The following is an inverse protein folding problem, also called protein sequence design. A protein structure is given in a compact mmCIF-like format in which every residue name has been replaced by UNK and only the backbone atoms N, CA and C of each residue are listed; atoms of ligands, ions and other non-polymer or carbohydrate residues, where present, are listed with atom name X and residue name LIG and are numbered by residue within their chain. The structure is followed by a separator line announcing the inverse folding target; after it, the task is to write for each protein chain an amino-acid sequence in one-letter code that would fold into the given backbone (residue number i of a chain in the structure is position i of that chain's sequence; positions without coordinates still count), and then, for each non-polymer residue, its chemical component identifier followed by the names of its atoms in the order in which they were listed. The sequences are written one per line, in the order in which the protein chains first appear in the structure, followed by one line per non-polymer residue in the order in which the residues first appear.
data_IF_872181917225
#
_entry.id   IF_872181917225
#
_cell.length_a   1.000
_cell.length_b   1.000
_cell.length_c   1.000
_cell.angle_alpha   90.00
_cell.angle_beta   90.00
_cell.angle_gamma   90.00
#
_symmetry.space_group_name_H-M   'P 1'
#
loop_
_entity.id
_entity.type
_entity.pdbx_description
1 polymer ?
#
# COMPACT_ATOMS: atom_id res chain seq x y z
N UNK A 1 -0.61 14.99 3.10
CA UNK A 1 -1.45 14.11 2.86
C UNK A 1 -1.54 12.74 4.22
N UNK A 2 -0.20 12.91 4.73
CA UNK A 2 -0.01 11.62 6.17
C UNK A 2 -1.07 11.98 6.94
N UNK A 3 -0.87 13.27 7.06
CA UNK A 3 -1.46 13.34 7.96
C UNK A 3 -3.37 13.73 8.65
N UNK A 4 -3.49 13.87 6.97
CA UNK A 4 -5.17 13.69 6.71
C UNK A 4 -5.49 12.31 6.61
N UNK A 5 -4.92 11.11 5.72
CA UNK A 5 -4.64 10.43 6.05
C UNK A 5 -4.97 9.57 7.68
N UNK A 6 -4.45 9.30 8.40
CA UNK A 6 -4.51 9.05 9.74
C UNK A 6 -5.61 9.76 10.29
N UNK A 7 -5.83 10.70 9.79
CA UNK A 7 -6.88 11.54 11.00
C UNK A 7 -8.28 10.87 10.34
N UNK A 8 -8.45 10.68 8.84
CA UNK A 8 -9.79 9.93 8.03
C UNK A 8 -9.50 8.51 8.81
N UNK A 9 -8.77 7.77 8.89
CA UNK A 9 -8.62 6.74 9.61
C UNK A 9 -8.60 6.52 10.95
N UNK A 10 -8.34 7.16 11.89
CA UNK A 10 -8.64 7.68 13.03
C UNK A 10 -10.08 7.21 13.26
N UNK A 11 -11.02 8.39 12.53
CA UNK A 11 -12.07 8.53 12.59
C UNK A 11 -13.07 7.78 12.43
N UNK A 12 -12.55 7.48 10.74
CA UNK A 12 -14.02 6.61 10.27
C UNK A 12 -13.66 5.35 10.38
N UNK A 13 -12.01 4.53 10.23
CA UNK A 13 -11.83 3.46 9.65
C UNK A 13 -12.13 3.69 8.24
N UNK A 14 -12.48 2.40 7.71
CA UNK A 14 -12.24 2.02 6.31
C UNK A 14 -10.46 1.78 5.81
N UNK A 15 -10.72 1.73 4.44
CA UNK A 15 -9.50 2.25 3.68
C UNK A 15 -8.96 3.09 2.91
N UNK A 16 -7.71 3.68 2.85
CA UNK A 16 -6.59 4.26 2.61
C UNK A 16 -6.23 3.76 1.16
N UNK A 17 -6.47 4.41 -0.42
CA UNK A 17 -5.65 4.10 -1.00
C UNK A 17 -5.53 4.68 -2.10
N UNK A 18 -3.90 5.30 -2.32
CA UNK A 18 -3.23 5.94 -3.08
C UNK A 18 -4.04 6.38 -4.46
N UNK A 19 -4.19 7.47 -5.79
CA UNK A 19 -4.91 7.57 -6.57
C UNK A 19 -4.08 6.77 -7.45
N UNK A 20 -2.74 6.52 -7.30
CA UNK A 20 -1.93 5.32 -8.30
C UNK A 20 -2.02 3.88 -7.81
N UNK A 21 -3.67 3.29 -7.27
CA UNK A 21 -3.39 1.95 -6.82
C UNK A 21 -4.67 1.51 -8.13
N UNK A 22 -3.96 0.83 -9.03
CA UNK A 22 -5.20 0.02 -10.11
C UNK A 22 -5.57 -1.39 -9.39
N UNK A 23 -7.21 -1.20 -9.22
CA UNK A 23 -7.77 -2.40 -8.86
C UNK A 23 -7.55 -3.69 -9.80
N UNK A 24 -7.39 -4.48 -9.43
CA UNK A 24 -7.55 -5.94 -10.24
C UNK A 24 -8.77 -6.54 -9.48
N UNK A 25 -9.71 -7.91 -10.79
CA UNK A 25 -10.80 -8.52 -10.68
C UNK A 25 -10.44 -9.20 -9.18
N UNK A 26 -11.55 -8.84 -8.43
CA UNK A 26 -11.81 -9.66 -6.83
C UNK A 26 -11.34 -9.25 -5.66
N UNK A 27 -10.29 -7.53 -6.41
CA UNK A 27 -10.15 -6.46 -5.42
C UNK A 27 -11.47 -5.70 -4.54
N UNK A 28 -12.44 -5.85 -4.33
CA UNK A 28 -13.65 -5.32 -4.08
C UNK A 28 -13.99 -6.23 -3.11
N UNK A 29 -14.32 -7.74 -3.45
CA UNK A 29 -14.62 -8.65 -2.03
C UNK A 29 -13.21 -9.04 -1.44
N UNK A 30 -11.81 -8.73 -1.96
CA UNK A 30 -11.37 -8.83 -0.43
C UNK A 30 -10.60 -8.01 0.35
N UNK A 31 -11.28 -6.56 -0.01
CA UNK A 31 -11.45 -5.37 0.99
C UNK A 31 -12.70 -5.93 1.95
N UNK A 32 -13.83 -6.60 1.28
CA UNK A 32 -14.66 -6.62 2.21
C UNK A 32 -14.93 -7.39 3.20
N UNK A 33 -13.84 -9.09 2.85
CA UNK A 33 -13.76 -9.70 3.74
C UNK A 33 -12.83 -9.01 4.86
N UNK A 34 -11.82 -8.12 4.56
CA UNK A 34 -10.88 -7.65 5.48
C UNK A 34 -11.08 -6.48 6.29
N UNK A 35 -12.41 -5.74 5.73
CA UNK A 35 -13.01 -4.39 6.60
C UNK A 35 -13.38 -4.74 8.29
N UNK A 36 -13.44 -5.63 8.92
CA UNK A 36 -13.70 -5.96 10.04
C UNK A 36 -12.20 -6.11 10.77
N UNK A 37 -11.06 -6.34 9.95
CA UNK A 37 -10.04 -6.32 10.50
C UNK A 37 -9.61 -5.03 11.43
N UNK A 38 -8.92 -5.08 12.44
CA UNK A 38 -8.16 -4.23 12.95
C UNK A 38 -6.70 -3.81 12.13
N UNK A 39 -6.49 -4.11 11.23
CA UNK A 39 -5.71 -3.54 10.27
C UNK A 39 -5.41 -4.28 9.18
N UNK A 40 -5.57 -3.70 7.72
CA UNK A 40 -5.48 -3.45 6.52
C UNK A 40 -4.50 -3.29 5.70
N UNK A 41 -3.63 -4.01 4.81
CA UNK A 41 -2.48 -3.38 4.51
C UNK A 41 -2.05 -4.44 3.27
N UNK A 42 -1.25 -4.14 2.69
CA UNK A 42 0.02 -4.59 1.57
C UNK A 42 1.46 -5.46 2.71
N UNK A 43 0.65 -7.09 2.71
CA UNK A 43 1.87 -7.73 3.50
C UNK A 43 3.20 -8.49 2.52
N UNK A 44 3.83 -8.45 2.46
CA UNK A 44 4.84 -9.49 1.13
C UNK A 44 5.25 -10.48 2.19
N UNK A 45 5.66 -11.71 1.69
CA UNK A 45 6.44 -12.58 2.45
C UNK A 45 7.90 -12.69 2.14
N UNK A 46 8.53 -11.55 1.41
CA UNK A 46 9.81 -11.39 1.24
C UNK A 46 10.26 -10.33 1.89
N UNK A 47 11.21 -10.63 3.42
CA UNK A 47 11.74 -9.16 4.20
C UNK A 47 12.84 -8.91 3.35
N UNK A 48 12.93 -7.19 3.62
CA UNK A 48 13.83 -6.30 2.99
C UNK A 48 13.86 -5.64 3.89
N UNK A 49 14.99 -5.04 4.57
CA UNK A 49 15.47 -4.93 5.53
C UNK A 49 16.39 -3.43 5.30
N UNK A 50 15.92 -3.28 4.11
CA UNK A 50 16.60 -1.73 3.20
C UNK A 50 15.29 -0.83 4.04
N UNK A 51 13.71 -1.54 4.07
CA UNK A 51 12.78 -0.46 4.00
C UNK A 51 12.34 -0.77 5.66
N UNK A 52 12.29 0.22 6.49
CA UNK A 52 11.66 0.37 7.91
C UNK A 52 10.77 -0.51 8.36
N UNK A 53 9.69 -0.83 7.25
CA UNK A 53 8.12 -1.76 7.26
C UNK A 53 8.81 -3.06 6.98
N UNK A 54 10.06 -3.71 6.92
CA UNK A 54 10.24 -5.04 6.00
C UNK A 54 9.28 -5.66 5.53
N UNK A 55 8.65 -5.15 4.45
CA UNK A 55 6.96 -5.53 3.80
C UNK A 55 6.17 -5.83 4.82
N UNK A 56 6.45 -5.66 6.47
CA UNK A 56 5.00 -6.05 6.75
C UNK A 56 3.55 -4.75 6.93
N UNK A 57 3.89 -3.68 6.20
CA UNK A 57 2.89 -3.19 6.24
C UNK A 57 3.22 -2.18 4.42
N UNK A 58 1.97 -1.32 4.01
CA UNK A 58 2.25 -0.25 2.99
C UNK A 58 1.75 0.76 3.29
N UNK A 59 2.30 2.04 2.92
CA UNK A 59 1.45 3.25 3.52
C UNK A 59 0.64 3.77 2.58
N UNK A 60 0.93 3.58 1.50
CA UNK A 60 -0.35 3.59 0.17
C UNK A 60 -1.39 2.72 0.00
N UNK A 61 -1.23 1.46 0.63
CA UNK A 61 -2.40 1.41 0.93
C UNK A 61 -2.62 0.44 2.57
N UNK A 62 -3.74 1.03 3.08
CA UNK A 62 -3.42 0.84 4.59
C UNK A 62 -5.00 1.23 5.10
N UNK A 63 -5.57 0.21 5.99
CA UNK A 63 -6.99 1.08 6.68
C UNK A 63 -7.15 -0.20 7.66
N UNK A 64 -8.38 -0.45 8.59
CA UNK A 64 -8.76 -1.10 9.61
C UNK A 64 -10.24 -0.47 10.47
N UNK A 65 -10.29 -0.66 11.43
CA UNK A 65 -11.16 -0.31 12.34
C UNK A 65 -10.86 1.22 13.25
N UNK A 66 -11.79 2.05 12.88
CA UNK A 66 -12.26 3.24 13.48
C UNK A 66 -11.38 2.67 14.98
N UNK A 67 -11.11 4.05 15.23
CA UNK A 67 -10.36 4.52 16.65
C UNK A 67 -9.07 3.27 16.84
N UNK A 68 -9.14 2.45 15.72
CA UNK A 68 -7.80 1.52 16.32
C UNK A 68 -6.31 2.46 16.51
N UNK A 69 -5.66 1.82 17.52
CA UNK A 69 -4.69 2.58 18.48
C UNK A 69 -3.52 3.00 17.32
N UNK A 70 -3.10 2.44 16.19
CA UNK A 70 -2.46 2.52 15.33
C UNK A 70 -2.86 4.04 14.82
N UNK A 71 -3.40 4.29 13.91
CA UNK A 71 -4.39 5.55 13.42
C UNK A 71 -4.09 6.58 14.02
N UNK A 72 -4.52 6.85 15.36
CA UNK A 72 -4.29 7.98 16.20
C UNK A 72 -3.02 8.26 16.45
N UNK A 73 -2.45 7.22 17.19
CA UNK A 73 -0.95 7.49 17.46
C UNK A 73 -0.13 8.10 16.55
N UNK A 74 -0.20 7.08 15.30
CA UNK A 74 0.30 8.14 13.97
C UNK A 74 0.19 9.26 13.96
N UNK A 75 -1.09 9.82 13.73
CA UNK A 75 -1.05 10.90 13.16
C UNK A 75 -1.31 12.00 14.39
N UNK A 76 -0.72 11.45 15.60
CA UNK A 76 -0.46 12.49 17.01
C UNK A 76 0.90 12.93 16.77
N UNK A 77 1.88 11.79 16.31
CA UNK A 77 3.41 11.82 16.29
C UNK A 77 3.26 13.10 14.54
N UNK A 78 2.42 12.48 13.99
CA UNK A 78 2.84 14.01 12.99
C UNK A 78 2.71 15.10 13.06
N UNK A 79 1.09 15.24 13.59
CA UNK A 79 0.59 16.33 14.17
C UNK A 79 1.84 17.07 14.97
N UNK A 80 2.23 16.70 16.19
CA UNK A 80 3.26 16.80 17.04
C UNK A 80 4.80 17.33 16.82
N UNK A 81 5.41 16.80 15.63
CA UNK A 81 6.45 17.15 14.27
C UNK A 81 5.98 18.84 14.25
N UNK A 82 4.93 18.50 13.40
CA UNK A 82 4.38 19.88 13.01
C UNK A 82 4.14 21.13 13.76
N UNK A 83 3.41 20.70 14.94
CA UNK A 83 3.03 21.83 15.90
C UNK A 83 4.46 22.43 16.77
N UNK A 84 5.39 21.54 17.28
CA UNK A 84 6.68 21.80 17.17
C UNK A 84 7.49 22.39 16.33
N UNK A 85 7.32 22.18 15.32
CA UNK A 85 8.58 22.86 14.03
C UNK A 85 9.06 22.18 13.61
N UNK A 86 9.40 20.83 14.23
CA UNK A 86 10.58 19.74 13.73
C UNK A 86 11.08 19.88 12.43
N UNK A 87 11.58 19.59 11.43
CA UNK A 87 12.05 18.93 10.17
C UNK A 87 11.73 17.09 10.63
N UNK A 88 10.35 17.09 9.33
CA UNK A 88 10.38 15.48 9.46
C UNK A 88 11.84 14.97 9.29
N UNK A 89 12.65 13.72 10.05
CA UNK A 89 14.18 13.26 9.45
C UNK A 89 13.92 12.90 8.51
N UNK A 90 12.97 12.37 7.22
CA UNK A 90 13.02 12.14 6.03
C UNK A 90 11.35 11.78 5.71
N UNK A 91 11.78 11.25 4.21
CA UNK A 91 10.23 11.49 3.62
C UNK A 91 9.59 9.93 4.39
N UNK A 92 10.18 8.94 4.53
CA UNK A 92 9.64 8.07 5.42
C UNK A 92 9.24 7.85 7.06
N UNK A 93 8.98 9.67 7.42
CA UNK A 93 8.20 9.65 8.64
C UNK A 93 6.95 8.91 9.28
N UNK A 94 6.12 8.68 8.25
CA UNK A 94 4.99 7.97 8.81
C UNK A 94 5.16 6.31 8.62
N UNK A 95 6.37 5.88 8.17
CA UNK A 95 6.71 4.38 8.29
C UNK A 95 7.41 4.02 9.88
N UNK A 96 8.24 5.39 10.04
CA UNK A 96 8.97 5.13 11.85
C UNK A 96 7.61 5.24 12.53
N UNK A 97 6.64 5.83 12.71
CA UNK A 97 5.93 6.12 12.93
C UNK A 97 4.93 4.78 13.67
N UNK A 98 4.73 4.49 12.26
CA UNK A 98 4.25 3.05 12.29
C UNK A 98 5.18 1.67 12.81
N UNK A 99 5.98 1.80 12.77
CA UNK A 99 7.51 0.93 13.76
C UNK A 99 7.63 1.10 14.71
N UNK A 100 7.25 2.24 15.29
CA UNK A 100 6.88 2.76 16.63
C UNK A 100 5.74 2.14 17.49
N UNK A 101 5.04 2.40 16.94
CA UNK A 101 3.47 2.01 17.24
C UNK A 101 3.42 0.10 17.63
N UNK A 102 4.32 -0.23 15.98
CA UNK A 102 4.42 -1.85 16.23
C UNK A 102 5.53 -2.27 17.43
N UNK A 103 6.31 -1.63 17.74
CA UNK A 103 6.58 -2.43 18.84
C UNK A 103 6.86 -1.83 20.09
N UNK A 104 5.61 -0.82 20.08
CA UNK A 104 4.99 -0.62 21.49
C UNK A 104 3.70 -0.69 21.92
N UNK A 105 2.52 -1.31 20.73
CA UNK A 105 1.67 -2.04 21.17
C UNK A 105 1.74 -3.25 20.99
N UNK A 106 1.19 -3.85 21.70
CA UNK A 106 1.69 -5.53 21.87
C UNK A 106 0.11 -5.98 20.77
N UNK A 107 -0.58 -5.19 20.65
CA UNK A 107 -2.19 -5.29 19.77
C UNK A 107 -1.78 -5.23 18.29
N UNK A 108 -0.86 -3.95 18.03
CA UNK A 108 -0.23 -3.55 16.68
C UNK A 108 0.71 -5.04 16.14
N UNK A 109 1.48 -4.83 16.84
CA UNK A 109 2.34 -6.13 16.80
C UNK A 109 1.74 -7.51 16.19
N UNK A 110 1.05 -7.98 16.91
CA UNK A 110 0.21 -9.24 16.99
C UNK A 110 -0.79 -9.00 15.53
N UNK A 111 -1.64 -8.16 15.54
CA UNK A 111 -2.47 -7.68 14.05
C UNK A 111 -2.35 -7.46 12.79
N UNK A 112 -0.42 -6.74 12.86
CA UNK A 112 0.09 -7.05 11.62
C UNK A 112 1.30 -8.32 11.82
N UNK A 113 1.56 -9.40 12.79
CA UNK A 113 2.23 -10.32 12.33
C UNK A 113 1.32 -11.19 11.84
N UNK A 114 -0.19 -11.41 12.39
CA UNK A 114 -1.25 -12.55 12.06
C UNK A 114 -1.94 -12.45 10.81
N UNK A 115 -1.69 -11.45 10.00
CA UNK A 115 -2.28 -10.95 8.73
C UNK A 115 -1.24 -11.63 7.74
N UNK A 116 -2.18 -12.09 7.20
CA UNK A 116 -2.15 -13.32 5.72
C UNK A 116 -1.13 -12.64 4.82
N UNK A 117 0.07 -13.03 4.10
CA UNK A 117 0.89 -12.49 2.79
C UNK A 117 -0.40 -11.94 1.93
N UNK A 118 -0.35 -11.22 1.27
CA UNK A 118 -0.65 -10.47 0.31
C UNK A 118 -0.25 -9.92 -0.59
N UNK A 119 -0.70 -9.64 -1.89
CA UNK A 119 -0.51 -8.28 -2.49
C UNK A 119 1.09 -8.51 -2.72
N UNK A 120 1.81 -9.90 -3.19
CA UNK A 120 3.01 -9.93 -3.67
C UNK A 120 3.80 -9.22 -4.65
N UNK A 121 2.79 -9.10 -6.11
CA UNK A 121 3.59 -8.74 -7.38
C UNK A 121 3.13 -7.62 -7.08
N UNK A 122 2.23 -6.29 -6.22
CA UNK A 122 1.74 -5.19 -6.26
C UNK A 122 2.94 -3.98 -7.13
N UNK A 123 3.62 -4.25 -6.92
CA UNK A 123 4.75 -2.87 -7.54
C UNK A 123 5.64 -3.25 -8.43
N UNK A 124 5.02 -4.66 -9.00
CA UNK A 124 6.07 -5.52 -10.11
C UNK A 124 5.95 -5.12 -11.74
N UNK A 125 4.31 -4.83 -11.68
CA UNK A 125 3.36 -4.39 -12.64
C UNK A 125 4.09 -3.02 -13.48
N UNK A 126 4.32 -2.06 -12.53
CA UNK A 126 5.37 -0.64 -12.58
C UNK A 126 6.68 -0.67 -13.77
N UNK A 127 6.97 -2.01 -13.45
CA UNK A 127 8.92 -2.49 -13.48
C UNK A 127 8.42 -2.74 -15.53
N UNK A 128 6.99 -3.08 -15.63
CA UNK A 128 7.05 -3.57 -17.36
C UNK A 128 5.98 -3.26 -17.98
N UNK A 129 5.36 -2.12 -17.37
CA UNK A 129 4.44 -1.16 -17.90
C UNK A 129 4.12 -1.04 -19.18
N UNK A 130 5.19 -0.62 -19.67
CA UNK A 130 5.46 0.45 -20.97
C UNK A 130 5.86 -0.99 -22.21
N UNK A 131 6.28 -2.46 -21.56
CA UNK A 131 6.82 -3.69 -22.02
C UNK A 131 5.60 -4.18 -22.77
N UNK A 132 5.73 -5.27 -23.74
CA UNK A 132 4.70 -5.55 -24.58
C UNK A 132 4.30 -6.55 -23.33
N UNK A 133 2.61 -6.71 -23.65
CA UNK A 133 2.14 -7.46 -23.18
C UNK A 133 2.07 -9.14 -23.54
N UNK A 134 2.02 -10.02 -22.29
CA UNK A 134 2.09 -11.12 -22.39
C UNK A 134 1.55 -11.86 -20.94
N UNK A 135 0.11 -12.51 -21.81
CA UNK A 135 -1.03 -13.29 -21.02
C UNK A 135 -0.40 -13.74 -19.76
N UNK A 136 1.10 -14.47 -19.87
CA UNK A 136 1.57 -15.39 -19.01
C UNK A 136 2.51 -14.92 -17.81
N UNK A 137 3.13 -14.24 -18.05
CA UNK A 137 3.61 -12.80 -17.41
C UNK A 137 2.53 -12.40 -16.41
N UNK A 138 1.48 -11.62 -17.07
CA UNK A 138 0.20 -10.83 -16.91
C UNK A 138 0.13 -12.03 -15.70
N UNK A 139 -1.03 -13.02 -16.03
CA UNK A 139 -1.48 -13.83 -14.59
C UNK A 139 -0.75 -14.35 -13.62
N UNK A 140 0.45 -14.15 -13.81
CA UNK A 140 1.65 -14.59 -12.59
C UNK A 140 1.71 -13.25 -11.66
N UNK A 141 1.81 -12.44 -12.24
CA UNK A 141 1.62 -11.42 -11.86
C UNK A 141 0.24 -11.37 -10.66
N UNK A 142 -0.75 -11.51 -11.33
CA UNK A 142 -2.14 -11.40 -10.60
C UNK A 142 -2.24 -12.28 -9.36
N UNK A 143 -1.39 -13.53 -9.42
CA UNK A 143 -1.01 -14.74 -8.29
C UNK A 143 -1.14 -13.62 -6.67
N UNK A 144 -1.60 -13.90 -5.44
CA UNK A 144 -2.14 -13.23 -4.40
C UNK A 144 -1.72 -12.04 -5.25
N UNK A 145 -2.29 -11.35 -5.68
CA UNK A 145 -1.86 -9.36 -5.85
C UNK A 145 -3.29 -9.27 -6.30
N UNK A 146 -4.58 -7.96 -5.49
CA UNK A 146 -5.81 -7.74 -5.65
C UNK A 146 -5.63 -6.18 -6.66
N UNK A 147 -3.92 -6.05 -6.75
CA UNK A 147 -4.38 -4.54 -7.05
C UNK A 147 -2.70 -4.37 -7.13
N UNK A 148 -2.56 -3.47 -8.36
CA UNK A 148 -0.96 -2.93 -8.77
C UNK A 148 -0.72 -1.61 -8.16
N UNK A 149 0.48 -1.24 -7.51
CA UNK A 149 0.78 0.27 -6.94
C UNK A 149 1.54 0.92 -8.26
N UNK A 150 0.71 1.46 -9.33
CA UNK A 150 1.52 2.12 -10.49
C UNK A 150 2.17 3.57 -9.86
N UNK A 151 2.63 4.61 -10.56
CA UNK A 151 3.03 5.98 -10.51
C UNK A 151 2.90 7.11 -11.19
N UNK A 152 2.70 8.07 -11.58
CA UNK A 152 2.06 9.21 -12.41
C UNK A 152 3.68 9.56 -12.54
N UNK A 153 4.79 9.44 -12.02
CA UNK A 153 6.33 9.78 -12.87
C UNK A 153 6.73 8.82 -13.92
N UNK A 154 6.63 9.15 -14.77
CA UNK A 154 7.30 8.66 -15.98
C UNK A 154 6.06 8.39 -17.06
N UNK A 155 7.18 7.98 -18.46
CA UNK A 155 6.19 8.34 -19.63
C UNK A 155 5.13 6.94 -19.60
N UNK A 156 3.94 6.75 -19.85
CA UNK A 156 3.16 5.49 -20.16
C UNK A 156 3.15 5.78 -21.53
N UNK A 157 3.39 4.16 -22.01
CA UNK A 157 3.06 3.89 -23.85
C UNK A 157 1.84 2.69 -23.71
N UNK A 158 0.71 3.39 -24.69
CA UNK A 158 0.39 2.37 -24.98
C UNK A 158 0.52 1.09 -25.98
N UNK A 159 1.65 2.11 -26.72
CA UNK A 159 2.45 0.68 -27.63
C UNK A 159 3.68 1.09 -27.44
N UNK A 160 4.37 -0.46 -27.90
CA UNK A 160 6.02 -0.14 -28.34
C UNK A 160 6.28 0.12 -29.11
N UNK A 161 7.85 0.68 -29.23
CA UNK A 161 8.42 0.99 -30.49
C UNK A 161 8.02 0.06 -32.02
N UNK A 162 8.02 -1.23 -31.96
CA UNK A 162 7.41 -2.33 -32.74
C UNK A 162 6.16 -2.48 -32.95
N UNK A 163 5.33 -1.18 -32.45
CA UNK A 163 3.82 -1.17 -32.37
C UNK A 163 3.13 -2.25 -31.42
N UNK A 164 3.45 -3.37 -30.81
CA UNK A 164 2.58 -4.48 -29.82
C UNK A 164 2.12 -3.24 -28.71
N UNK A 165 0.58 -4.38 -28.27
CA UNK A 165 0.31 -3.21 -27.31
C UNK A 165 1.08 -4.03 -25.93
N UNK A 166 1.30 -2.82 -24.86
CA UNK A 166 2.21 -2.52 -23.49
C UNK A 166 1.07 -3.17 -22.61
N UNK A 167 1.87 -3.37 -21.40
CA UNK A 167 0.71 -3.75 -20.39
C UNK A 167 -0.12 -2.71 -19.80
N UNK A 168 0.57 -1.56 -19.82
CA UNK A 168 -0.52 -0.31 -19.64
C UNK A 168 -2.01 -0.37 -20.41
N UNK A 169 -1.57 -0.08 -21.49
CA UNK A 169 -2.58 -0.26 -22.33
C UNK A 169 -4.12 -1.28 -22.42
N UNK A 170 -3.18 -2.52 -22.21
CA UNK A 170 -4.46 -3.95 -21.29
C UNK A 170 -4.87 -3.68 -20.33
N UNK A 171 -4.10 -2.67 -18.94
CA UNK A 171 -4.74 -2.20 -17.89
C UNK A 171 -6.47 -1.22 -18.17
N UNK A 172 -5.93 -0.18 -19.48
CA UNK A 172 -6.52 0.87 -19.75
C UNK A 172 -8.07 -0.07 -20.30
N UNK A 173 -8.29 -1.38 -20.53
CA UNK A 173 -8.94 -1.77 -21.40
C UNK A 173 -9.78 -3.25 -20.35
N UNK A 174 -8.97 -3.61 -19.05
CA UNK A 174 -9.91 -4.06 -17.67
C UNK A 174 -11.27 -3.22 -17.53
#
# INVERSE_FOLDING_TARGET
SDITRMSILAKYGGIWMDATIFPLPGFAQWCEKHLENNIITGKRKKSNNMFVSDYKWTTYFCGGKKQYVLFPFVRDMLLKCVEEKQPFIDYYYMDYSIALAYRVFDEVKRDVDYMEYNNQNAEKMLQIINKKYDKEIFNKLCENTYFFKLSWKGELKEFTELGDTTNYEYLLKM
#
